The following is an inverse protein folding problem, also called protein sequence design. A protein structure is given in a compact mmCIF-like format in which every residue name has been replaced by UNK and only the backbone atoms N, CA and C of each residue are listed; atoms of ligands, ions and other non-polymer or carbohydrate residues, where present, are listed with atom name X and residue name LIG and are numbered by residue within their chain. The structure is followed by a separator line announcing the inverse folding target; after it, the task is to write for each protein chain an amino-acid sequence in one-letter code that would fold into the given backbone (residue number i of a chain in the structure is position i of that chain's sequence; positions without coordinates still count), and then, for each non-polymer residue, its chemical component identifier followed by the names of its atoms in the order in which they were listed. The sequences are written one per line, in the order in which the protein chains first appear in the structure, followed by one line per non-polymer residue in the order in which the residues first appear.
data_IF_648428408424
#
_entry.id   IF_648428408424
#
_cell.length_a   1.000
_cell.length_b   1.000
_cell.length_c   1.000
_cell.angle_alpha   90.00
_cell.angle_beta   90.00
_cell.angle_gamma   90.00
#
_symmetry.space_group_name_H-M   'P 1'
#
loop_
_entity.id
_entity.type
_entity.pdbx_description
1 polymer ?
#
# COMPACT_ATOMS: atom_id res chain seq x y z
N UNK A 1 0.25 -6.52 15.16
CA UNK A 1 0.62 -5.32 13.98
C UNK A 1 -0.05 -4.13 14.83
N UNK A 2 1.36 -2.53 14.34
CA UNK A 2 1.05 -1.68 15.37
C UNK A 2 -0.47 -1.06 14.41
N UNK A 3 -1.13 -0.41 15.80
CA UNK A 3 -2.34 0.95 15.61
C UNK A 3 -1.71 1.77 14.39
N UNK A 4 -0.80 2.29 14.78
CA UNK A 4 -0.07 3.33 13.38
C UNK A 4 0.28 2.27 12.09
N UNK A 5 0.72 1.49 12.30
CA UNK A 5 0.84 0.70 10.86
C UNK A 5 -0.61 0.18 10.01
N UNK A 6 -1.37 -0.23 10.96
CA UNK A 6 -3.02 -0.69 10.08
C UNK A 6 -3.46 0.62 10.32
N UNK A 7 -3.35 1.80 10.52
CA UNK A 7 -4.15 3.27 10.58
C UNK A 7 -3.59 3.46 8.65
N UNK A 8 -1.97 3.86 8.73
CA UNK A 8 -1.33 3.98 7.46
C UNK A 8 -2.27 3.28 6.60
N UNK A 9 -2.17 1.94 6.42
CA UNK A 9 -2.41 1.19 5.63
C UNK A 9 -3.99 1.06 5.33
N UNK A 10 -4.81 1.25 5.85
CA UNK A 10 -6.20 1.90 5.70
C UNK A 10 -6.32 2.85 5.03
N UNK A 11 -5.62 3.95 5.23
CA UNK A 11 -5.63 5.44 4.71
C UNK A 11 -4.81 4.89 3.41
N UNK A 12 -4.61 5.04 3.07
CA UNK A 12 -3.59 4.57 1.44
C UNK A 12 -4.95 3.32 0.82
N UNK A 13 -5.36 2.65 1.50
CA UNK A 13 -6.67 1.81 0.82
C UNK A 13 -7.80 2.83 0.47
N UNK A 14 -8.09 3.38 0.59
CA UNK A 14 -9.14 4.89 1.14
C UNK A 14 -8.66 5.89 -0.06
N UNK A 15 -7.29 6.31 0.16
CA UNK A 15 -7.27 6.96 -1.21
C UNK A 15 -7.05 6.10 -2.53
N UNK A 16 -6.71 4.96 -2.52
CA UNK A 16 -6.33 3.79 -3.64
C UNK A 16 -8.05 3.96 -4.32
N UNK A 17 -8.98 3.86 -3.54
CA UNK A 17 -10.64 3.63 -4.37
C UNK A 17 -11.18 4.81 -4.70
N UNK A 18 -10.50 5.81 -4.30
CA UNK A 18 -11.24 7.16 -4.85
C UNK A 18 -10.53 7.32 -6.26
N UNK A 19 -9.19 6.69 -6.63
CA UNK A 19 -8.88 6.76 -8.16
C UNK A 19 -9.87 6.01 -8.60
N UNK A 20 -9.81 6.37 -10.28
CA UNK A 20 -10.51 6.03 -11.58
C UNK A 20 -9.34 6.52 -12.72
N UNK A 21 -8.35 5.45 -12.31
CA UNK A 21 -7.61 5.31 -13.22
C UNK A 21 -8.16 5.10 -14.98
N UNK A 22 -7.75 6.27 -15.55
CA UNK A 22 -7.75 6.11 -16.97
C UNK A 22 -7.18 4.76 -18.05
N UNK A 23 -5.89 4.85 -17.55
CA UNK A 23 -5.15 3.93 -18.18
C UNK A 23 -5.68 2.35 -17.27
N UNK A 24 -5.68 1.30 -18.35
CA UNK A 24 -5.91 0.08 -17.73
C UNK A 24 -4.67 -0.64 -16.86
N UNK A 25 -3.23 -0.46 -17.20
CA UNK A 25 -1.92 -1.06 -16.50
C UNK A 25 -2.40 -0.01 -14.74
N UNK A 26 -2.23 0.91 -15.03
CA UNK A 26 -2.23 2.06 -14.13
C UNK A 26 -3.51 1.04 -12.90
N UNK A 27 -4.97 1.07 -13.69
CA UNK A 27 -5.99 -0.21 -12.56
C UNK A 27 -5.63 -1.32 -12.26
N UNK A 28 -5.17 -1.95 -13.00
CA UNK A 28 -4.25 -3.61 -12.38
C UNK A 28 -3.42 -3.25 -11.87
N UNK A 29 -2.48 -2.41 -11.58
CA UNK A 29 -1.37 -1.99 -10.84
C UNK A 29 -1.89 -1.53 -9.18
N UNK A 30 -3.58 -0.24 -9.26
CA UNK A 30 -4.17 0.24 -7.82
C UNK A 30 -4.76 -1.48 -7.73
N UNK A 31 -5.63 -2.09 -8.20
CA UNK A 31 -6.21 -3.58 -7.94
C UNK A 31 -5.10 -4.73 -7.04
N UNK A 32 -4.06 -4.75 -7.96
CA UNK A 32 -2.84 -5.23 -6.94
C UNK A 32 -2.46 -4.60 -5.79
N UNK A 33 -2.30 -3.81 -5.34
CA UNK A 33 -2.59 -3.09 -4.46
C UNK A 33 -2.73 -3.04 -3.37
N UNK A 34 -4.51 -2.60 -3.81
CA UNK A 34 -5.41 -2.97 -3.17
C UNK A 34 -5.76 -4.47 -2.08
N UNK A 35 -5.30 -6.00 -3.59
CA UNK A 35 -5.45 -7.05 -2.97
C UNK A 35 -4.42 -7.57 -1.80
N UNK A 36 -3.01 -6.86 -1.99
CA UNK A 36 -2.49 -7.20 -1.20
C UNK A 36 -2.23 -6.51 0.37
N UNK A 37 -2.95 -4.99 0.12
CA UNK A 37 -2.83 -4.20 1.49
C UNK A 37 -4.52 -5.51 2.41
N UNK A 38 -5.34 -5.35 1.24
CA UNK A 38 -6.52 -6.03 1.96
C UNK A 38 -6.10 -7.75 2.71
N UNK A 39 -4.76 -8.54 2.50
CA UNK A 39 -4.21 -9.79 2.53
C UNK A 39 -3.56 -9.70 4.04
N UNK A 40 -2.87 -7.85 3.95
CA UNK A 40 -1.80 -7.68 4.93
C UNK A 40 -2.77 -7.02 6.05
N UNK A 41 -4.14 -6.22 5.67
CA UNK A 41 -5.29 -6.06 6.70
C UNK A 41 -6.36 -7.16 6.71
N UNK A 42 -6.35 -8.37 6.43
CA UNK A 42 -7.43 -9.02 6.98
C UNK A 42 -6.41 -10.39 7.33
N UNK A 43 -5.09 -10.17 7.12
CA UNK A 43 -4.28 -11.32 7.76
C UNK A 43 -4.73 -11.93 9.33
N UNK A 44 -4.85 -12.23 9.75
CA UNK A 44 -4.99 -12.89 10.77
C UNK A 44 -4.14 -11.96 12.27
N UNK A 45 -4.79 -11.58 12.90
CA UNK A 45 -4.26 -10.69 14.15
C UNK A 45 -2.90 -11.69 15.00
N UNK A 46 -3.25 -12.86 14.75
CA UNK A 46 -1.96 -14.02 15.53
C UNK A 46 -1.20 -14.46 14.19
N UNK A 47 -1.69 -14.17 13.21
CA UNK A 47 -0.40 -14.72 11.93
C UNK A 47 0.50 -13.37 11.83
N UNK A 48 1.90 -14.11 12.73
CA UNK A 48 2.79 -12.68 12.00
C UNK A 48 2.87 -12.74 10.82
N UNK A 49 2.38 -11.24 10.43
CA UNK A 49 2.87 -10.62 9.06
C UNK A 49 4.02 -10.98 8.73
N UNK A 50 4.63 -12.27 7.76
CA UNK A 50 5.72 -12.92 7.36
C UNK A 50 6.51 -11.46 6.72
N UNK A 51 7.30 -11.57 7.30
CA UNK A 51 8.59 -10.00 6.70
C UNK A 51 8.24 -10.21 5.10
N UNK A 52 7.69 -11.48 4.66
CA UNK A 52 7.86 -11.27 3.11
C UNK A 52 6.56 -11.11 2.59
N UNK A 53 5.55 -11.29 3.44
CA UNK A 53 4.05 -10.32 3.11
C UNK A 53 4.27 -8.43 3.41
N UNK A 54 5.07 -8.10 4.17
CA UNK A 54 5.52 -6.92 4.14
C UNK A 54 6.54 -6.45 2.96
N UNK A 55 7.91 -7.05 2.96
CA UNK A 55 8.33 -6.76 1.76
C UNK A 55 7.64 -6.79 0.12
N UNK A 56 6.68 -7.61 0.27
CA UNK A 56 5.91 -7.74 -0.94
C UNK A 56 5.33 -6.51 -1.26
N UNK A 57 4.04 -6.01 0.06
CA UNK A 57 3.68 -4.80 -0.28
C UNK A 57 4.58 -3.62 -0.45
N UNK A 58 5.80 -3.59 0.52
CA UNK A 58 6.82 -2.24 -0.06
C UNK A 58 7.19 -2.24 -1.47
N UNK A 59 7.21 -3.27 -2.48
CA UNK A 59 7.67 -3.42 -3.53
C UNK A 59 6.20 -2.67 -4.11
N UNK A 60 5.27 -3.49 -4.24
CA UNK A 60 3.93 -3.20 -4.50
C UNK A 60 3.66 -1.91 -4.61
N UNK A 61 4.13 -1.35 -3.53
CA UNK A 61 3.62 0.22 -3.30
C UNK A 61 4.90 0.92 -3.90
N UNK A 62 6.43 0.43 -3.99
CA UNK A 62 6.97 1.15 -4.86
C UNK A 62 6.73 1.44 -6.27
N UNK A 63 7.09 0.09 -6.75
CA UNK A 63 6.40 0.17 -8.45
C UNK A 63 5.24 0.74 -8.48
N UNK A 64 3.94 0.96 -7.71
CA UNK A 64 2.89 1.96 -8.08
C UNK A 64 3.47 3.42 -7.58
N UNK A 65 4.30 3.90 -6.80
CA UNK A 65 4.83 4.95 -6.52
C UNK A 65 5.25 5.95 -7.61
N UNK A 66 6.65 4.59 -8.49
CA UNK A 66 7.46 5.34 -9.55
C UNK A 66 6.25 5.31 -11.16
N UNK A 67 4.86 4.56 -11.27
CA UNK A 67 4.05 4.92 -12.33
C UNK A 67 3.46 6.53 -11.86
N UNK A 68 3.02 6.43 -10.77
CA UNK A 68 2.09 7.84 -10.17
C UNK A 68 2.29 9.13 -9.53
N UNK A 69 3.79 9.00 -9.85
CA UNK A 69 4.81 9.90 -9.40
C UNK A 69 4.58 11.24 -10.82
N UNK A 70 3.77 12.42 -10.53
CA UNK A 70 3.84 13.35 -11.10
C UNK A 70 2.34 13.38 -11.52
N UNK A 71 1.35 12.26 -11.73
CA UNK A 71 0.21 12.20 -12.24
C UNK A 71 -1.36 12.41 -10.95
N UNK A 72 -0.91 12.05 -9.64
CA UNK A 72 -1.44 12.10 -8.70
C UNK A 72 -0.84 11.98 -7.83
N UNK A 73 -0.91 13.41 -6.83
CA UNK A 73 0.11 13.51 -5.88
C UNK A 73 -0.54 13.12 -4.61
N UNK A 74 -1.86 13.33 -4.35
CA UNK A 74 -2.27 12.51 -3.28
C UNK A 74 -2.05 11.22 -2.96
N UNK A 75 -2.06 10.18 -4.27
CA UNK A 75 -1.85 9.11 -3.67
C UNK A 75 -0.09 8.95 -3.74
N UNK A 76 0.61 9.80 -4.37
CA UNK A 76 2.00 9.86 -4.30
C UNK A 76 2.45 9.82 -2.97
N UNK A 77 1.94 10.74 -2.45
CA UNK A 77 2.12 11.04 -0.72
C UNK A 77 1.36 10.14 0.14
N UNK A 78 0.48 9.17 -0.29
CA UNK A 78 -0.18 8.81 0.35
C UNK A 78 0.79 7.05 0.53
N UNK A 79 1.37 6.76 -0.99
CA UNK A 79 2.11 5.85 -1.26
C UNK A 79 3.70 5.50 -0.19
N UNK A 80 3.93 6.85 -0.09
CA UNK A 80 5.18 7.70 0.67
C UNK A 80 5.14 7.34 1.84
N UNK A 81 4.24 7.88 2.26
CA UNK A 81 3.72 7.82 4.16
C UNK A 81 3.73 6.01 4.31
N UNK A 82 2.52 5.13 3.79
CA UNK A 82 2.65 4.21 3.76
C UNK A 82 4.22 3.41 3.97
N UNK A 83 4.58 3.18 2.98
CA UNK A 83 6.77 2.86 2.63
C UNK A 83 7.00 3.15 3.65
N UNK A 84 7.44 4.97 3.82
CA UNK A 84 7.79 4.96 5.42
C UNK A 84 7.64 4.29 6.75
N UNK A 85 6.25 4.38 6.69
CA UNK A 85 5.43 3.61 7.97
C UNK A 85 6.10 1.67 7.86
N UNK A 86 6.22 1.21 6.63
CA UNK A 86 6.02 -0.17 6.80
C UNK A 86 8.19 -0.37 7.44
N UNK A 87 8.51 0.58 6.77
CA UNK A 87 10.02 0.62 7.12
C UNK A 87 10.38 1.06 8.16
N UNK A 88 9.55 1.62 8.94
CA UNK A 88 9.96 2.05 10.23
C UNK A 88 9.39 1.60 11.56
N UNK A 89 8.77 0.37 11.00
CA UNK A 89 8.23 -0.43 11.69
C UNK A 89 9.18 -1.43 11.28
N UNK A 90 9.38 -1.98 11.02
CA UNK A 90 10.50 -3.48 11.21
C UNK A 90 12.18 -3.28 11.67
N UNK A 91 12.02 -2.14 12.55
CA UNK A 91 13.24 -2.11 13.31
C UNK A 91 12.86 -1.59 14.60
#
# INVERSE_FOLDING_TARGET
MDDKRQRTLQNLQRELRTIQPADPLIKDRIDRLNDELNHTLKGDPNANLRDADVESLQKTIQDTLEEFEGHHPDLTEALRIAINTLVNAGI
#
